data_IF_803717840533
#
_entry.id   IF_803717840533
#
_cell.length_a   1.000
_cell.length_b   1.000
_cell.length_c   1.000
_cell.angle_alpha   90.00
_cell.angle_beta   90.00
_cell.angle_gamma   90.00
#
_symmetry.space_group_name_H-M   'P 1'
#
loop_
_entity.id
_entity.type
_entity.pdbx_description
1 polymer ?
#
# COMPACT_ATOMS: atom_id res chain seq x y z
N UNK A 1 15.58 12.23 -54.95
CA UNK A 1 14.01 11.96 -54.50
C UNK A 1 14.94 10.80 -53.11
N UNK A 2 14.99 10.75 -52.23
CA UNK A 2 15.52 9.57 -51.18
C UNK A 2 14.81 9.56 -50.20
N UNK A 3 13.89 8.54 -50.32
CA UNK A 3 12.65 8.22 -49.43
C UNK A 3 13.57 8.21 -47.85
N UNK A 4 12.79 8.67 -46.92
CA UNK A 4 13.09 8.28 -45.41
C UNK A 4 12.07 7.15 -45.47
N UNK A 5 12.70 5.94 -45.15
CA UNK A 5 11.72 4.45 -44.49
C UNK A 5 11.87 5.23 -43.17
N UNK A 6 10.28 5.62 -42.65
CA UNK A 6 10.17 5.32 -41.29
C UNK A 6 10.13 4.06 -40.27
N UNK A 7 11.57 4.23 -39.63
CA UNK A 7 11.71 3.33 -38.74
C UNK A 7 10.38 2.93 -37.74
N UNK A 8 10.00 1.63 -37.76
CA UNK A 8 9.45 1.30 -36.80
C UNK A 8 9.67 0.55 -36.00
N UNK A 9 8.48 0.87 -34.92
CA UNK A 9 9.56 0.56 -33.47
C UNK A 9 9.88 -0.70 -33.21
N UNK A 10 10.99 -1.09 -33.03
CA UNK A 10 11.43 -2.32 -32.98
C UNK A 10 11.31 -3.07 -31.56
N UNK A 11 9.73 -3.73 -31.18
CA UNK A 11 9.83 -4.18 -29.79
C UNK A 11 10.64 -5.54 -29.51
N UNK A 12 11.64 -5.40 -28.45
CA UNK A 12 12.21 -5.85 -28.03
C UNK A 12 11.76 -6.77 -27.20
N UNK A 13 12.23 -7.99 -26.93
CA UNK A 13 11.40 -9.01 -25.70
C UNK A 13 12.65 -9.56 -25.14
N UNK A 14 12.42 -8.76 -23.68
CA UNK A 14 13.21 -9.17 -22.69
C UNK A 14 12.92 -9.89 -21.79
N UNK A 15 13.08 -11.14 -21.71
CA UNK A 15 12.83 -12.17 -19.94
C UNK A 15 13.96 -11.53 -19.06
N UNK A 16 12.93 -11.14 -18.11
CA UNK A 16 14.15 -10.75 -16.67
C UNK A 16 13.37 -11.50 -16.04
N UNK A 17 14.45 -12.62 -14.49
CA UNK A 17 13.71 -13.46 -13.40
C UNK A 17 13.71 -12.79 -12.53
N UNK A 18 12.64 -12.51 -11.71
CA UNK A 18 12.73 -11.87 -10.06
C UNK A 18 13.01 -13.20 -9.46
N UNK A 19 14.49 -12.98 -8.71
CA UNK A 19 14.70 -13.58 -8.05
C UNK A 19 14.75 -13.26 -6.07
N UNK A 20 15.14 -12.02 -6.12
CA UNK A 20 14.81 -11.66 -4.93
C UNK A 20 14.41 -10.10 -4.75
N UNK A 21 13.60 -9.76 -3.75
CA UNK A 21 12.60 -8.61 -3.16
C UNK A 21 13.32 -8.04 -1.75
N UNK A 22 13.64 -6.71 -2.18
CA UNK A 22 14.97 -5.92 -1.46
C UNK A 22 13.63 -6.01 0.14
N UNK A 23 13.50 -6.72 0.98
CA UNK A 23 13.00 -6.19 2.44
C UNK A 23 12.92 -4.70 3.05
N UNK A 24 13.79 -4.43 2.91
CA UNK A 24 14.10 -3.12 3.20
C UNK A 24 13.22 -2.12 2.66
N UNK A 25 12.91 -2.36 1.38
CA UNK A 25 12.38 -0.97 0.40
C UNK A 25 10.74 -2.06 0.87
N UNK A 26 10.82 -3.38 1.00
CA UNK A 26 9.06 -3.29 1.25
C UNK A 26 8.78 -3.08 2.58
N UNK A 27 9.80 -2.71 3.53
CA UNK A 27 9.53 -2.14 4.80
C UNK A 27 8.89 -0.49 4.96
N UNK A 28 9.40 0.26 3.91
CA UNK A 28 9.53 1.68 3.75
C UNK A 28 8.32 1.91 3.39
N UNK A 29 8.17 1.08 2.12
CA UNK A 29 6.65 1.05 1.17
C UNK A 29 5.26 0.71 1.87
N UNK A 30 5.66 -0.27 2.47
CA UNK A 30 4.73 -1.05 3.80
C UNK A 30 4.04 0.03 4.73
N UNK A 31 5.18 0.99 5.10
CA UNK A 31 4.80 1.68 6.82
C UNK A 31 4.04 2.62 5.91
N UNK A 32 4.32 3.19 4.92
CA UNK A 32 3.92 4.67 4.29
C UNK A 32 3.09 4.36 4.06
N UNK A 33 2.02 3.14 3.38
CA UNK A 33 1.31 2.87 3.04
C UNK A 33 0.03 2.32 3.89
N UNK A 34 0.98 1.32 4.96
CA UNK A 34 -0.18 0.88 6.51
C UNK A 34 -0.50 2.32 7.02
N UNK A 35 0.54 3.41 7.06
CA UNK A 35 0.28 4.96 8.13
C UNK A 35 -0.81 5.45 7.07
N UNK A 36 -0.73 5.58 5.82
CA UNK A 36 -1.91 6.48 4.93
C UNK A 36 -3.35 5.65 5.24
N UNK A 37 -3.17 4.27 5.72
CA UNK A 37 -4.48 3.61 5.48
C UNK A 37 -5.09 3.66 6.79
N UNK A 38 -4.16 3.88 8.00
CA UNK A 38 -4.65 4.17 9.54
C UNK A 38 -5.06 5.62 9.46
N UNK A 39 -4.32 6.82 9.19
CA UNK A 39 -5.05 7.95 8.69
C UNK A 39 -6.70 8.15 8.46
N UNK A 40 -6.32 7.28 7.60
CA UNK A 40 -7.77 7.19 6.58
C UNK A 40 -9.16 6.35 7.22
N UNK A 41 -8.64 5.16 8.44
CA UNK A 41 -9.24 4.91 9.11
C UNK A 41 -9.48 5.64 10.46
N UNK A 42 -8.81 6.31 11.36
CA UNK A 42 -9.15 7.19 11.88
C UNK A 42 -10.45 8.36 11.92
N UNK A 43 -9.99 8.58 10.26
CA UNK A 43 -10.73 10.16 9.91
C UNK A 43 -12.59 9.07 9.96
N UNK A 44 -12.05 8.28 9.17
CA UNK A 44 -13.80 7.36 8.84
C UNK A 44 -14.14 7.01 10.34
N UNK A 45 -13.53 6.70 11.59
CA UNK A 45 -13.99 6.39 12.82
C UNK A 45 -14.41 7.59 13.10
N UNK A 46 -14.04 8.61 13.25
CA UNK A 46 -14.30 10.33 13.58
C UNK A 46 -15.37 10.48 13.48
N UNK A 47 -15.59 10.24 12.01
CA UNK A 47 -16.64 10.54 11.25
C UNK A 47 -17.92 9.82 11.61
N UNK A 48 -17.93 8.41 11.55
CA UNK A 48 -19.21 7.26 11.90
C UNK A 48 -19.27 7.45 13.76
N UNK A 49 -18.47 7.95 14.67
CA UNK A 49 -18.53 8.30 15.73
C UNK A 49 -19.63 9.79 16.07
N UNK A 50 -19.24 10.65 15.10
CA UNK A 50 -20.28 12.14 15.28
C UNK A 50 -21.34 11.00 14.30
N UNK A 51 -21.58 11.23 13.57
CA UNK A 51 -23.03 10.60 12.74
C UNK A 51 -23.87 9.58 14.10
N UNK A 52 -23.15 8.91 14.67
CA UNK A 52 -24.15 7.49 15.45
C UNK A 52 -23.82 8.67 17.21
N UNK A 53 -23.85 9.91 17.31
CA UNK A 53 -23.39 10.85 18.10
C UNK A 53 -24.62 11.29 18.02
N UNK A 54 -24.56 12.31 16.84
CA UNK A 54 -25.89 13.43 16.20
C UNK A 54 -27.25 12.31 16.14
N UNK A 55 -27.47 11.21 15.81
CA UNK A 55 -28.71 10.45 16.07
C UNK A 55 -28.76 9.41 17.36
N UNK A 56 -28.04 10.27 18.34
CA UNK A 56 -28.36 9.50 19.76
C UNK A 56 -28.19 7.98 19.62
N UNK A 57 -27.65 7.33 18.38
CA UNK A 57 -27.43 5.60 18.16
C UNK A 57 -26.37 5.26 19.19
N UNK A 58 -25.26 6.05 20.18
CA UNK A 58 -25.06 6.10 21.01
C UNK A 58 -25.58 6.05 22.54
N UNK A 59 -26.79 6.67 22.59
CA UNK A 59 -27.41 6.99 23.96
C UNK A 59 -28.63 5.54 24.20
N UNK A 60 -28.86 5.11 23.04
CA UNK A 60 -29.81 4.02 22.86
C UNK A 60 -29.32 2.65 22.95
N UNK A 61 -27.80 2.99 22.76
CA UNK A 61 -26.92 1.34 23.30
C UNK A 61 -26.92 1.44 24.79
N UNK A 62 -26.31 2.18 24.89
CA UNK A 62 -26.41 2.96 26.67
C UNK A 62 -27.53 2.24 27.59
N UNK A 63 -28.47 2.76 27.47
CA UNK A 63 -29.64 2.91 27.74
C UNK A 63 -30.30 1.00 27.57
N UNK A 64 -30.05 0.58 26.58
CA UNK A 64 -30.08 -0.83 26.31
C UNK A 64 -29.40 -1.97 26.72
N UNK A 65 -27.51 -1.56 27.04
CA UNK A 65 -26.73 -2.05 28.16
C UNK A 65 -27.29 -1.69 29.45
N UNK A 66 -27.84 -0.69 29.80
CA UNK A 66 -28.47 -0.78 31.39
C UNK A 66 -29.32 -1.44 31.27
N UNK A 67 -30.03 -2.12 30.63
CA UNK A 67 -31.32 -3.07 30.74
C UNK A 67 -30.98 -4.15 31.14
N UNK A 68 -29.93 -4.85 30.54
CA UNK A 68 -29.19 -5.63 31.16
C UNK A 68 -28.39 -5.68 32.39
N UNK A 69 -29.03 -4.85 33.61
CA UNK A 69 -28.21 -5.33 34.70
C UNK A 69 -26.15 -4.81 34.65
N UNK A 70 -26.25 -3.65 33.41
CA UNK A 70 -24.90 -2.46 33.63
C UNK A 70 -25.05 -1.66 33.77
N UNK A 71 -25.53 -1.14 35.48
CA UNK A 71 -26.00 0.49 35.62
C UNK A 71 -24.53 0.99 35.78
N UNK A 72 -23.50 0.95 35.85
CA UNK A 72 -22.17 1.79 35.73
C UNK A 72 -21.78 2.06 34.56
N UNK A 73 -22.12 1.63 33.04
CA UNK A 73 -21.71 1.15 31.51
C UNK A 73 -21.73 2.65 31.32
N UNK A 74 -20.99 3.29 31.33
CA UNK A 74 -20.34 4.91 30.43
C UNK A 74 -19.60 4.72 29.06
N UNK A 75 -19.78 5.20 28.43
CA UNK A 75 -18.83 5.40 27.14
C UNK A 75 -17.92 6.31 27.39
N UNK A 76 -16.89 5.96 28.20
CA UNK A 76 -16.01 7.13 28.12
C UNK A 76 -15.26 7.47 26.71
N UNK A 77 -16.11 7.88 25.90
CA UNK A 77 -15.62 8.68 24.60
C UNK A 77 -14.05 8.84 24.09
N UNK A 78 -13.71 9.74 24.85
CA UNK A 78 -12.01 9.98 25.09
C UNK A 78 -11.39 9.03 25.36
N UNK A 79 -11.48 8.25 26.21
CA UNK A 79 -10.46 7.25 26.72
C UNK A 79 -10.66 5.88 25.39
N UNK A 80 -11.52 5.67 24.74
CA UNK A 80 -11.74 4.59 24.20
C UNK A 80 -11.04 5.37 22.49
N UNK A 81 -11.49 6.27 22.14
CA UNK A 81 -10.32 6.96 21.34
C UNK A 81 -8.80 6.64 21.03
N UNK A 82 -8.41 7.36 22.66
CA UNK A 82 -6.89 7.15 22.38
C UNK A 82 -6.98 5.56 23.10
N UNK A 83 -7.19 4.47 23.23
CA UNK A 83 -7.31 3.45 23.29
C UNK A 83 -7.03 2.89 21.43
N UNK A 84 -8.03 3.11 20.95
CA UNK A 84 -8.03 2.55 19.41
C UNK A 84 -6.75 2.95 18.83
N UNK A 85 -6.72 4.40 18.94
CA UNK A 85 -5.71 5.13 17.88
C UNK A 85 -4.29 4.01 18.22
N UNK A 86 -3.87 3.98 19.74
CA UNK A 86 -2.69 3.59 19.55
C UNK A 86 -2.49 1.74 19.54
N UNK A 87 -4.16 1.46 19.54
CA UNK A 87 -3.84 -0.36 19.22
C UNK A 87 -4.07 -0.03 17.66
N UNK A 88 -4.50 1.17 17.16
CA UNK A 88 -4.21 0.77 15.37
C UNK A 88 -3.09 1.12 15.17
N UNK A 89 -2.16 2.18 15.96
CA UNK A 89 -0.37 2.21 15.66
C UNK A 89 0.16 1.17 15.85
N UNK A 90 0.00 0.41 16.71
CA UNK A 90 0.17 -1.47 16.64
C UNK A 90 -0.18 -1.97 16.12
N UNK A 91 -1.43 -1.82 15.07
CA UNK A 91 -1.75 -2.65 13.75
C UNK A 91 -1.08 -2.16 12.82
N UNK A 92 -0.43 -1.14 12.13
CA UNK A 92 0.31 -0.37 11.49
C UNK A 92 1.63 -1.13 11.61
N UNK A 93 2.56 -1.26 12.64
CA UNK A 93 3.74 -1.81 12.92
C UNK A 93 3.58 -3.29 12.53
N UNK A 94 2.75 -4.35 13.36
CA UNK A 94 2.48 -5.49 12.77
C UNK A 94 1.97 -5.69 11.25
N UNK A 95 1.08 -4.91 10.78
CA UNK A 95 0.73 -5.43 9.50
C UNK A 95 2.34 -4.90 8.19
N UNK A 96 2.90 -3.88 8.57
CA UNK A 96 4.22 -3.90 7.82
C UNK A 96 5.33 -5.20 8.36
N UNK A 97 5.46 -5.41 9.61
CA UNK A 97 6.12 -6.85 9.68
C UNK A 97 5.71 -7.45 8.45
N UNK A 98 4.38 -8.19 9.05
CA UNK A 98 3.80 -9.39 8.09
C UNK A 98 3.94 -8.55 6.77
N UNK A 99 4.14 -7.64 6.25
CA UNK A 99 4.48 -7.63 4.75
C UNK A 99 5.88 -8.09 4.28
N UNK A 100 7.03 -7.45 5.31
CA UNK A 100 8.12 -7.57 5.19
C UNK A 100 8.92 -9.37 5.66
N UNK A 101 7.78 -9.83 6.67
CA UNK A 101 8.44 -11.14 6.59
C UNK A 101 7.83 -12.08 5.40
N UNK A 102 6.47 -11.55 4.54
CA UNK A 102 6.16 -12.19 3.59
C UNK A 102 6.85 -12.28 2.19
N UNK A 103 7.57 -11.08 2.19
CA UNK A 103 8.43 -10.58 1.48
C UNK A 103 10.22 -11.64 1.36
N UNK A 104 10.26 -11.61 2.82
CA UNK A 104 11.27 -12.83 3.28
C UNK A 104 11.51 -14.13 2.90
N UNK A 105 10.28 -14.70 3.13
CA UNK A 105 9.67 -16.04 2.83
C UNK A 105 9.51 -16.41 1.35
N UNK A 106 9.01 -15.12 0.83
CA UNK A 106 9.10 -15.15 -0.84
C UNK A 106 10.40 -14.99 -1.48
N UNK A 107 11.65 -14.84 -0.79
CA UNK A 107 12.77 -14.75 -1.41
C UNK A 107 13.35 -16.07 -0.67
N UNK A 108 13.41 -16.87 0.27
CA UNK A 108 13.61 -17.48 0.76
C UNK A 108 13.21 -19.06 -0.63
N UNK A 109 11.69 -19.03 -0.89
CA UNK A 109 11.20 -19.88 -1.97
C UNK A 109 11.57 -19.28 -3.33
N UNK A 110 11.49 -18.35 -3.83
CA UNK A 110 12.41 -18.40 -4.85
C UNK A 110 13.82 -18.36 -5.24
N UNK A 111 14.59 -18.27 -3.82
CA UNK A 111 16.06 -19.04 -4.17
C UNK A 111 15.75 -20.23 -4.59
N UNK A 112 15.25 -21.49 -3.84
CA UNK A 112 14.86 -23.02 -3.99
C UNK A 112 14.32 -23.33 -5.47
N UNK A 113 13.34 -22.43 -5.67
CA UNK A 113 13.07 -22.39 -7.10
C UNK A 113 13.16 -22.26 -7.88
N UNK A 114 14.15 -21.33 -8.04
CA UNK A 114 14.91 -20.62 -9.05
C UNK A 114 13.87 -19.36 -9.62
N UNK A 115 13.33 -18.29 -9.07
CA UNK A 115 12.58 -17.31 -9.23
C UNK A 115 11.35 -17.40 -10.34
N UNK A 116 10.88 -16.13 -10.62
CA UNK A 116 9.72 -16.06 -11.44
C UNK A 116 10.55 -15.37 -12.58
N UNK A 117 9.93 -15.60 -13.71
CA UNK A 117 10.34 -15.69 -14.86
C UNK A 117 9.33 -14.45 -15.61
N UNK A 118 9.81 -12.98 -15.50
CA UNK A 118 8.89 -11.96 -15.83
C UNK A 118 9.15 -11.62 -17.59
N UNK A 119 8.27 -11.53 -18.65
CA UNK A 119 8.79 -11.04 -20.06
C UNK A 119 8.17 -10.01 -19.82
N UNK A 120 9.11 -8.62 -20.49
CA UNK A 120 9.00 -7.42 -20.25
C UNK A 120 9.13 -7.34 -22.41
N UNK A 121 8.18 -6.15 -22.58
CA UNK A 121 8.45 -5.58 -23.90
C UNK A 121 8.53 -4.61 -23.77
N UNK A 122 9.71 -4.44 -24.28
CA UNK A 122 10.40 -2.88 -24.45
C UNK A 122 10.31 -2.40 -25.75
N UNK A 123 10.20 -1.08 -25.85
CA UNK A 123 9.73 -0.22 -27.13
C UNK A 123 11.26 0.19 -27.27
N UNK A 124 11.50 0.19 -28.23
CA UNK A 124 13.35 0.89 -28.67
C UNK A 124 12.58 2.37 -29.44
N UNK A 125 12.26 3.23 -28.92
CA UNK A 125 12.45 4.21 -29.89
C UNK A 125 14.01 4.91 -30.26
N UNK A 126 14.05 4.81 -31.48
CA UNK A 126 15.37 4.99 -32.40
C UNK A 126 15.40 6.33 -32.16
N UNK A 127 16.20 7.14 -31.08
CA UNK A 127 16.20 8.46 -31.36
C UNK A 127 17.56 8.53 -32.59
N UNK A 128 17.19 9.11 -33.76
CA UNK A 128 17.84 9.13 -35.23
C UNK A 128 19.00 10.50 -34.01
N UNK A 129 20.09 9.72 -34.30
CA UNK A 129 20.93 11.12 -34.20
C UNK A 129 21.18 12.04 -35.38
N UNK A 130 20.77 13.06 -35.03
CA UNK A 130 21.02 14.38 -35.69
C UNK A 130 22.04 14.79 -36.28
N UNK A 131 22.84 14.09 -37.13
CA UNK A 131 24.41 14.36 -37.36
C UNK A 131 24.92 15.97 -37.67
N UNK A 132 25.45 16.38 -36.64
CA UNK A 132 26.07 18.01 -36.87
C UNK A 132 27.15 17.81 -37.79
N UNK A 133 26.61 18.39 -39.01
CA UNK A 133 27.50 18.51 -40.52
C UNK A 133 28.08 20.25 -39.91
N UNK A 134 28.89 20.39 -38.59
CA UNK A 134 29.84 21.72 -38.75
C UNK A 134 30.55 21.46 -39.91
N UNK A 135 30.41 22.83 -40.97
CA UNK A 135 31.18 23.35 -42.12
C UNK A 135 32.49 23.37 -41.26
N UNK A 136 33.57 22.96 -42.39
CA UNK A 136 34.94 23.54 -42.45
C UNK A 136 34.75 25.01 -43.32
#
# INVERSE_FOLDING_TARGET
MSTSAKSAPRIRRVTRVIRDIDPWSVFKIGLIFHFVVYLIMIVALVLLWSVASATGTIDNIQQFMKSFGWESFQFKGGQLFVNVMVLGLLGVVLATALWVLAATIFNLITDLVGGIRVTVLEEEVVVGSVESHGKR
#
